data_IF_015381755114
#
_entry.id   IF_015381755114
#
_cell.length_a   1.000
_cell.length_b   1.000
_cell.length_c   1.000
_cell.angle_alpha   90.00
_cell.angle_beta   90.00
_cell.angle_gamma   90.00
#
_symmetry.space_group_name_H-M   'P 1'
#
loop_
_entity.id
_entity.type
_entity.pdbx_description
1 polymer ?
#
# COMPACT_ATOMS: atom_id res chain seq x y z
N UNK A 1 15.20 -12.94 1.60
CA UNK A 1 14.43 -12.11 1.11
C UNK A 1 13.29 -11.41 1.86
N UNK A 2 12.75 -10.28 1.71
CA UNK A 2 11.72 -9.35 2.22
C UNK A 2 10.46 -9.91 2.51
N UNK A 3 9.90 -9.83 3.25
CA UNK A 3 8.66 -10.54 3.05
C UNK A 3 7.73 -9.55 4.06
N UNK A 4 6.41 -9.60 3.98
CA UNK A 4 5.36 -8.55 4.45
C UNK A 4 4.07 -9.13 4.32
N UNK A 5 3.63 -9.14 5.22
CA UNK A 5 1.66 -9.88 5.07
C UNK A 5 1.00 -8.62 6.12
N UNK A 6 0.05 -8.29 5.22
CA UNK A 6 -0.42 -6.79 5.49
C UNK A 6 -2.03 -7.08 6.53
N UNK A 7 -2.42 -6.17 6.70
CA UNK A 7 -3.98 -6.43 7.31
C UNK A 7 -4.52 -5.39 5.97
N UNK A 8 -5.91 -5.48 5.80
CA UNK A 8 -6.12 -3.84 4.66
C UNK A 8 -7.59 -3.82 4.99
N UNK A 9 -8.02 -2.83 4.99
CA UNK A 9 -9.37 -2.37 5.67
C UNK A 9 -9.64 -1.03 5.12
N UNK A 10 -10.80 -0.66 4.67
CA UNK A 10 -11.17 0.69 4.37
C UNK A 10 -11.06 1.24 5.75
N UNK A 11 -11.73 0.79 6.85
CA UNK A 11 -11.70 1.41 8.13
C UNK A 11 -10.28 0.97 9.14
N UNK A 12 -9.94 2.31 8.93
CA UNK A 12 -8.33 2.45 9.96
C UNK A 12 -8.71 2.09 10.98
N UNK A 13 -9.91 1.79 11.87
CA UNK A 13 -9.65 1.40 13.35
C UNK A 13 -9.52 -0.11 13.06
N UNK A 14 -10.09 -0.42 12.15
CA UNK A 14 -9.72 -2.66 12.15
C UNK A 14 -8.70 -2.79 11.10
N UNK A 15 -8.17 -2.16 10.29
CA UNK A 15 -7.28 -2.46 10.36
C UNK A 15 -5.24 -1.88 10.98
N UNK A 16 -5.83 -1.03 11.79
CA UNK A 16 -5.11 -0.85 13.02
C UNK A 16 -4.78 -1.44 14.02
N UNK A 17 -6.21 -2.17 14.35
CA UNK A 17 -6.25 -2.73 15.67
C UNK A 17 -5.78 -4.51 15.33
N UNK A 18 -5.55 -4.87 13.87
CA UNK A 18 -5.80 -6.16 13.49
C UNK A 18 -4.05 -6.17 13.98
N UNK A 19 -4.08 -7.52 14.97
CA UNK A 19 -2.64 -8.05 15.81
C UNK A 19 -1.65 -8.80 14.22
N UNK A 20 -0.79 -8.50 14.06
CA UNK A 20 0.39 -8.64 13.12
C UNK A 20 1.76 -9.27 13.69
N UNK A 21 1.20 -10.40 14.90
CA UNK A 21 2.13 -10.89 15.57
C UNK A 21 2.99 -11.89 14.51
N UNK A 22 4.26 -11.19 14.02
CA UNK A 22 5.42 -12.50 13.64
C UNK A 22 6.12 -12.93 14.47
N UNK A 23 6.48 -13.85 14.38
CA UNK A 23 7.16 -15.22 15.54
C UNK A 23 8.56 -15.91 14.72
N UNK A 24 9.34 -16.64 15.47
CA UNK A 24 9.92 -17.48 14.42
C UNK A 24 11.42 -16.48 13.99
N UNK A 25 11.53 -14.94 14.24
CA UNK A 25 12.14 -14.46 13.34
C UNK A 25 13.22 -13.05 14.61
N UNK A 26 14.72 -12.77 14.40
CA UNK A 26 14.57 -11.85 15.29
C UNK A 26 14.03 -10.58 14.38
N UNK A 27 14.05 -9.50 13.63
CA UNK A 27 13.76 -8.56 13.38
C UNK A 27 12.35 -8.43 12.60
N UNK A 28 11.35 -7.80 13.30
CA UNK A 28 10.25 -7.15 12.58
C UNK A 28 9.82 -5.88 12.56
N UNK A 29 9.57 -5.08 11.44
CA UNK A 29 9.18 -4.03 11.19
C UNK A 29 7.91 -3.76 11.19
N UNK A 30 6.96 -3.16 12.11
CA UNK A 30 5.55 -2.81 12.23
C UNK A 30 5.56 -1.36 11.72
N UNK A 31 4.76 -1.04 10.45
CA UNK A 31 4.06 0.22 9.55
C UNK A 31 2.75 0.36 9.36
N UNK A 32 2.02 1.79 9.38
CA UNK A 32 0.78 1.61 8.63
C UNK A 32 1.20 2.52 7.48
N UNK A 33 0.36 2.44 6.54
CA UNK A 33 0.14 3.33 5.02
C UNK A 33 -1.14 4.01 4.84
N UNK A 34 -1.08 5.20 4.89
CA UNK A 34 -2.91 5.18 4.13
C UNK A 34 -2.66 5.03 2.72
N UNK A 35 -3.33 5.00 2.02
CA UNK A 35 -3.56 4.74 0.67
C UNK A 35 -4.69 5.68 -0.08
N UNK A 36 -4.33 6.54 -0.01
CA UNK A 36 -5.29 7.55 -0.89
C UNK A 36 -5.33 7.96 -2.42
N UNK A 37 -6.67 7.99 -3.49
CA UNK A 37 -6.81 8.03 -4.24
C UNK A 37 -8.33 8.30 -4.89
N UNK A 38 -8.27 8.68 -5.89
CA UNK A 38 -10.07 9.18 -6.75
C UNK A 38 -10.84 8.04 -6.39
N UNK A 39 -11.81 8.80 -5.43
CA UNK A 39 -12.89 7.54 -6.00
C UNK A 39 -13.87 8.32 -6.54
N UNK A 40 -15.10 7.78 -6.86
CA UNK A 40 -16.33 8.28 -7.98
C UNK A 40 -16.63 9.65 -7.59
N UNK A 41 -17.23 10.33 -8.78
CA UNK A 41 -17.20 11.31 -8.87
C UNK A 41 -16.29 12.82 -8.77
N UNK A 42 -14.84 11.84 -8.33
CA UNK A 42 -13.52 12.84 -8.40
C UNK A 42 -13.09 13.08 -6.98
N UNK A 43 -13.60 12.65 -5.98
CA UNK A 43 -13.64 12.61 -4.22
C UNK A 43 -12.30 11.91 -3.94
N UNK A 44 -11.84 12.14 -3.18
CA UNK A 44 -10.31 11.82 -2.52
C UNK A 44 -11.16 10.54 -2.06
N UNK A 45 -10.93 8.91 -1.65
CA UNK A 45 -11.48 7.68 -1.55
C UNK A 45 -10.13 6.85 -0.94
N UNK A 46 -9.79 6.28 -0.24
CA UNK A 46 -9.04 5.61 0.63
C UNK A 46 -8.95 4.36 1.46
N UNK A 47 -7.96 3.99 1.90
CA UNK A 47 -8.05 3.16 3.19
C UNK A 47 -6.46 2.62 3.86
N UNK A 48 -6.80 1.80 4.46
CA UNK A 48 -5.34 1.68 5.37
C UNK A 48 -4.50 0.50 5.39
N UNK A 49 -3.23 0.32 5.19
CA UNK A 49 -2.56 -1.10 5.36
C UNK A 49 -1.88 -0.92 6.42
N UNK A 50 -1.80 -1.75 7.59
CA UNK A 50 -0.81 -2.35 8.62
C UNK A 50 -0.25 -3.67 8.16
N UNK A 51 1.21 -3.47 7.49
CA UNK A 51 2.38 -4.25 7.56
C UNK A 51 2.98 -4.35 8.53
N UNK A 52 3.66 -5.66 8.56
CA UNK A 52 4.21 -6.64 9.32
C UNK A 52 5.73 -7.41 8.09
N UNK A 53 6.83 -6.61 8.33
CA UNK A 53 7.57 -6.96 7.36
C UNK A 53 9.05 -7.56 8.48
N UNK A 54 9.55 -8.58 7.64
CA UNK A 54 10.47 -9.79 8.47
C UNK A 54 11.36 -10.49 7.17
N UNK A 55 12.50 -10.85 7.65
CA UNK A 55 13.10 -11.56 6.44
C UNK A 55 12.60 -13.55 6.49
N UNK A 56 12.55 -13.86 5.41
CA UNK A 56 12.41 -15.39 5.57
C UNK A 56 13.13 -15.59 3.96
N UNK A 57 13.53 -17.00 3.85
CA UNK A 57 13.80 -17.89 2.80
C UNK A 57 12.56 -18.53 1.78
N UNK A 58 12.51 -18.20 0.25
CA UNK A 58 12.04 -19.36 -0.33
C UNK A 58 11.41 -20.49 0.17
N UNK A 59 12.86 -21.16 0.79
CA UNK A 59 12.64 -22.56 0.98
C UNK A 59 11.99 -22.81 2.22
N UNK A 60 12.36 -21.53 2.94
CA UNK A 60 11.28 -21.54 4.24
C UNK A 60 9.72 -21.76 3.99
N UNK A 61 9.28 -20.85 3.18
CA UNK A 61 7.84 -21.05 2.43
C UNK A 61 7.55 -21.93 2.25
N UNK A 62 8.65 -23.26 2.04
CA UNK A 62 8.00 -24.81 1.45
C UNK A 62 6.88 -24.39 -0.16
N UNK A 63 5.82 -25.33 0.25
CA UNK A 63 4.41 -24.64 -1.16
C UNK A 63 4.17 -23.94 -1.65
N UNK A 64 4.38 -22.25 -0.27
CA UNK A 64 3.58 -21.56 -0.09
C UNK A 64 2.12 -21.20 0.14
N UNK A 65 1.53 -22.14 0.46
CA UNK A 65 0.49 -22.19 1.47
C UNK A 65 0.24 -21.44 2.64
N UNK A 66 -1.25 -21.21 2.85
CA UNK A 66 -1.65 -20.01 4.15
C UNK A 66 -0.65 -20.89 5.50
N UNK A 67 -0.82 -22.15 5.45
CA UNK A 67 0.13 -22.79 6.60
C UNK A 67 1.66 -22.25 6.75
N UNK A 68 2.14 -22.05 5.30
CA UNK A 68 3.62 -21.37 5.54
C UNK A 68 3.97 -20.74 5.79
N UNK A 69 2.80 -19.64 5.64
CA UNK A 69 2.97 -17.95 6.05
C UNK A 69 2.18 -18.31 7.62
N UNK A 70 1.43 -18.84 8.00
CA UNK A 70 0.96 -19.00 9.56
C UNK A 70 1.77 -19.88 10.68
N UNK A 71 2.91 -20.27 9.88
CA UNK A 71 4.10 -20.97 11.21
C UNK A 71 5.03 -19.36 11.53
N UNK A 72 4.93 -18.06 10.97
CA UNK A 72 5.14 -16.97 11.20
C UNK A 72 4.44 -15.58 11.80
N UNK A 73 3.14 -16.00 11.58
CA UNK A 73 2.26 -15.30 11.79
C UNK A 73 0.74 -16.12 12.17
N UNK A 74 0.80 -17.02 13.26
CA UNK A 74 -0.06 -17.81 13.52
C UNK A 74 -1.59 -17.25 13.70
N UNK A 75 -1.69 -15.67 13.94
CA UNK A 75 -3.18 -15.34 13.36
C UNK A 75 -3.75 -15.49 12.15
N UNK A 76 -2.80 -16.30 11.51
CA UNK A 76 -3.28 -16.55 9.98
C UNK A 76 -4.43 -17.59 9.54
N UNK A 77 -3.65 -18.48 10.76
CA UNK A 77 -5.13 -19.93 11.08
C UNK A 77 -6.11 -19.65 11.37
N UNK A 78 -6.65 -18.49 12.31
CA UNK A 78 -7.48 -18.20 12.48
C UNK A 78 -8.64 -17.43 11.61
N UNK A 79 -8.06 -17.66 10.38
CA UNK A 79 -9.01 -16.70 9.42
C UNK A 79 -10.63 -17.92 8.90
N UNK A 80 -10.46 -19.24 9.61
CA UNK A 80 -11.36 -19.95 8.49
C UNK A 80 -10.92 -20.78 7.61
N UNK A 81 -9.38 -20.39 6.58
CA UNK A 81 -8.86 -21.11 5.38
C UNK A 81 -8.35 -22.13 5.88
N UNK A 82 -8.43 -23.32 5.29
CA UNK A 82 -7.72 -24.20 5.33
C UNK A 82 -6.06 -24.21 5.17
N UNK A 83 -5.24 -24.76 6.27
CA UNK A 83 -3.57 -24.77 6.14
C UNK A 83 -2.93 -25.18 4.44
N UNK A 84 -3.75 -26.00 4.32
CA UNK A 84 -2.96 -26.52 2.65
C UNK A 84 -3.05 -25.46 1.36
N UNK A 85 -3.79 -24.16 1.45
CA UNK A 85 -4.69 -23.55 0.55
C UNK A 85 -3.22 -23.27 -0.01
N UNK A 86 -3.59 -22.81 -1.15
CA UNK A 86 -2.34 -22.55 -1.51
C UNK A 86 -2.56 -21.02 -2.48
N UNK A 87 -1.75 -20.23 -2.25
CA UNK A 87 -1.59 -19.11 -2.48
C UNK A 87 -1.47 -19.07 -3.62
N UNK A 88 -1.64 -18.17 -4.36
CA UNK A 88 -1.40 -17.26 -5.67
C UNK A 88 -0.73 -16.47 -5.81
N UNK A 89 0.58 -16.38 -6.11
CA UNK A 89 1.44 -15.24 -6.51
C UNK A 89 1.06 -14.53 -8.08
N UNK A 90 0.95 -13.38 -7.66
CA UNK A 90 1.09 -12.53 -8.97
C UNK A 90 2.18 -11.64 -8.98
N UNK A 91 2.89 -11.58 -9.98
CA UNK A 91 3.90 -11.17 -10.65
C UNK A 91 4.00 -9.98 -11.14
N UNK A 92 4.32 -8.76 -10.78
CA UNK A 92 4.50 -7.37 -11.16
C UNK A 92 6.09 -7.25 -11.35
N UNK A 93 6.32 -5.76 -12.08
CA UNK A 93 7.62 -5.26 -12.24
C UNK A 93 7.17 -3.62 -12.12
N UNK A 94 8.02 -2.71 -10.90
CA UNK A 94 7.84 -1.85 -10.89
C UNK A 94 8.93 -0.92 -11.18
N UNK A 95 8.69 0.48 -11.51
CA UNK A 95 9.55 1.71 -11.88
C UNK A 95 9.52 2.85 -10.99
N UNK A 96 10.08 2.53 -10.01
CA UNK A 96 9.63 4.12 -9.04
C UNK A 96 11.00 5.16 -9.26
N UNK A 97 9.90 6.31 -9.52
CA UNK A 97 10.88 7.50 -9.61
C UNK A 97 10.67 8.73 -8.52
N UNK A 98 11.93 8.92 -7.32
CA UNK A 98 11.88 9.91 -6.08
C UNK A 98 12.02 11.29 -6.67
N UNK A 99 11.58 12.23 -6.62
CA UNK A 99 11.98 13.45 -7.67
C UNK A 99 12.60 14.24 -6.45
N UNK A 100 11.84 14.41 -5.01
CA UNK A 100 12.72 14.58 -4.07
C UNK A 100 11.65 15.01 -2.82
N UNK A 101 11.08 15.92 -2.21
CA UNK A 101 10.52 16.44 -0.87
C UNK A 101 9.53 18.01 -1.40
N UNK A 102 8.56 17.26 -0.97
CA UNK A 102 7.46 18.52 -1.24
C UNK A 102 6.93 18.89 0.11
N UNK A 103 7.14 20.46 0.21
CA UNK A 103 6.77 21.17 1.84
C UNK A 103 5.27 21.28 1.45
N UNK A 104 4.92 20.29 2.60
CA UNK A 104 2.74 20.87 2.50
C UNK A 104 2.88 22.03 4.29
N UNK A 105 1.78 22.88 3.88
CA UNK A 105 1.63 23.70 4.49
C UNK A 105 1.42 23.63 6.17
N UNK A 106 2.57 23.92 7.15
CA UNK A 106 2.70 23.26 8.24
C UNK A 106 2.96 22.52 9.09
N UNK A 107 3.86 21.73 7.74
CA UNK A 107 4.37 20.21 8.14
C UNK A 107 6.18 20.50 7.65
N UNK A 108 6.84 19.67 7.93
CA UNK A 108 7.87 18.92 7.49
C UNK A 108 8.10 18.22 5.75
N UNK A 109 8.75 18.84 5.62
CA UNK A 109 9.42 18.45 4.24
C UNK A 109 8.84 16.66 4.37
N UNK A 110 8.12 16.57 2.93
CA UNK A 110 7.45 15.03 2.67
C UNK A 110 7.74 14.59 1.46
N UNK A 111 8.67 13.46 1.39
CA UNK A 111 9.14 12.75 0.44
C UNK A 111 7.99 12.59 -0.41
N UNK A 112 8.54 12.69 -1.78
CA UNK A 112 7.64 12.39 -3.13
C UNK A 112 7.97 11.36 -3.60
N UNK A 113 7.22 10.68 -4.17
CA UNK A 113 7.32 9.65 -5.28
C UNK A 113 6.21 9.33 -6.05
N UNK A 114 6.34 8.52 -7.36
CA UNK A 114 5.73 8.34 -8.01
C UNK A 114 6.18 6.55 -8.92
N UNK A 115 5.18 5.35 -8.86
CA UNK A 115 5.74 4.47 -8.69
C UNK A 115 5.01 3.61 -10.56
N UNK A 116 5.49 3.45 -11.03
CA UNK A 116 4.31 2.58 -12.70
C UNK A 116 4.90 0.84 -12.41
N UNK A 117 3.51 0.49 -12.36
CA UNK A 117 4.05 -0.71 -12.54
C UNK A 117 3.27 -1.68 -13.90
N UNK A 118 3.90 -2.31 -14.48
CA UNK A 118 3.61 -3.50 -15.63
C UNK A 118 4.28 -4.68 -14.99
N UNK A 119 3.26 -5.39 -16.07
CA UNK A 119 2.95 -7.02 -15.92
C UNK A 119 4.61 -7.60 -16.56
N UNK A 120 5.32 -7.11 -17.31
CA UNK A 120 6.83 -7.23 -18.08
C UNK A 120 7.46 -6.30 -18.22
N UNK A 121 8.68 -6.55 -18.09
CA UNK A 121 9.97 -5.55 -17.99
C UNK A 121 10.16 -4.59 -18.85
N UNK A 122 10.34 -3.36 -18.85
CA UNK A 122 10.26 -2.31 -20.08
C UNK A 122 8.83 -2.04 -20.93
N UNK A 123 7.67 -2.29 -20.51
CA UNK A 123 6.19 -2.33 -20.89
C UNK A 123 5.53 -1.02 -20.18
N UNK A 124 5.11 -0.51 -20.92
CA UNK A 124 4.16 0.16 -20.51
C UNK A 124 3.49 0.05 -19.15
N UNK A 125 3.75 0.89 -17.78
CA UNK A 125 2.94 0.70 -16.62
C UNK A 125 1.14 0.47 -17.22
N UNK A 126 0.34 -0.18 -16.09
CA UNK A 126 -0.95 -0.32 -16.00
C UNK A 126 -1.57 -0.01 -15.01
N UNK A 127 -0.63 0.59 -14.48
CA UNK A 127 -1.30 1.33 -13.01
C UNK A 127 -0.07 2.19 -12.20
N UNK A 128 -0.41 3.25 -12.02
CA UNK A 128 0.51 4.41 -11.05
C UNK A 128 -0.12 4.87 -9.98
N UNK A 129 1.35 4.97 -8.86
CA UNK A 129 0.79 4.89 -7.43
C UNK A 129 1.49 6.30 -6.92
N UNK A 130 1.17 6.98 -6.42
CA UNK A 130 1.63 8.63 -5.64
C UNK A 130 1.46 8.37 -4.57
N UNK A 131 2.77 8.84 -4.00
CA UNK A 131 3.11 8.40 -2.05
C UNK A 131 4.12 9.71 -1.18
N UNK A 132 2.90 10.02 -0.87
CA UNK A 132 3.74 11.32 0.00
C UNK A 132 4.28 10.26 1.17
N UNK A 133 5.68 10.47 1.43
CA UNK A 133 6.13 9.80 2.87
C UNK A 133 6.58 10.85 3.76
N UNK A 134 6.66 10.61 4.71
CA UNK A 134 6.20 11.64 6.61
C UNK A 134 7.47 10.73 7.14
N UNK A 135 8.79 11.61 7.40
CA UNK A 135 9.14 11.21 8.61
C UNK A 135 9.48 11.41 9.90
N UNK A 136 9.19 9.76 10.97
CA UNK A 136 9.03 10.04 11.86
C UNK A 136 7.58 10.56 12.88
N UNK A 137 6.70 11.01 11.94
CA UNK A 137 5.23 11.26 12.26
C UNK A 137 3.93 9.66 12.64
N UNK A 138 3.73 9.64 14.02
CA UNK A 138 2.95 8.92 14.30
C UNK A 138 0.93 9.31 13.33
N UNK A 139 1.12 8.52 12.81
CA UNK A 139 -0.61 8.57 12.14
C UNK A 139 -1.50 9.50 12.34
N UNK A 140 -1.33 9.27 13.90
CA UNK A 140 -2.55 10.05 15.06
C UNK A 140 -2.70 11.11 15.25
N UNK A 141 -1.16 11.12 15.00
CA UNK A 141 -0.75 12.80 15.97
C UNK A 141 -0.47 13.81 14.90
N UNK A 142 -1.26 13.71 13.48
CA UNK A 142 -0.93 14.96 12.66
C UNK A 142 -2.54 14.88 11.74
N UNK A 143 -3.33 15.33 11.97
CA UNK A 143 -4.37 15.28 11.53
C UNK A 143 -4.78 16.05 10.24
N UNK A 144 -4.09 17.58 10.72
CA UNK A 144 -3.05 18.56 10.10
C UNK A 144 -2.60 18.11 8.58
N UNK A 145 -1.62 17.09 8.74
CA UNK A 145 -1.21 16.61 7.73
C UNK A 145 -1.67 15.73 6.84
N UNK A 146 -2.72 15.00 7.12
CA UNK A 146 -3.10 14.60 6.37
C UNK A 146 -4.20 15.31 5.51
N UNK A 147 -4.58 16.25 6.05
CA UNK A 147 -5.97 17.06 6.07
C UNK A 147 -4.73 17.85 4.63
N UNK A 148 -3.67 18.59 4.96
CA UNK A 148 -2.76 19.24 3.91
C UNK A 148 -2.11 17.95 2.52
N UNK A 149 -2.19 16.82 2.74
CA UNK A 149 -1.76 15.81 1.91
C UNK A 149 -2.97 15.89 1.00
N UNK A 150 -4.03 15.40 1.51
CA UNK A 150 -5.78 15.27 0.81
C UNK A 150 -5.59 16.65 -0.13
N UNK A 151 -5.21 17.97 0.29
CA UNK A 151 -5.60 19.29 0.09
C UNK A 151 -4.28 19.17 -1.68
N UNK A 152 -3.45 18.66 -1.08
CA UNK A 152 -2.61 18.71 -1.88
C UNK A 152 -2.78 17.69 -3.56
N UNK A 153 -3.25 16.46 -2.88
CA UNK A 153 -3.63 15.28 -3.77
C UNK A 153 -4.96 16.22 -4.68
N UNK A 154 -5.79 16.52 -4.16
CA UNK A 154 -7.08 17.39 -4.40
C UNK A 154 -6.74 18.25 -6.09
N UNK A 155 -5.58 19.09 -5.35
CA UNK A 155 -5.41 20.95 -5.96
C UNK A 155 -4.79 20.44 -7.04
N UNK A 156 -3.34 19.74 -6.84
CA UNK A 156 -2.26 19.92 -7.29
C UNK A 156 -2.55 18.50 -8.50
N UNK A 157 -2.84 17.43 -7.53
CA UNK A 157 -2.39 15.68 -8.44
C UNK A 157 -3.85 15.74 -9.53
N UNK A 158 -4.74 15.65 -8.91
CA UNK A 158 -6.45 15.77 -9.52
C UNK A 158 -6.65 16.79 -10.53
N UNK A 159 -6.24 17.93 -9.58
CA UNK A 159 -6.30 19.26 -10.92
C UNK A 159 -5.74 19.84 -11.77
N UNK A 160 -4.67 20.74 -11.08
CA UNK A 160 -3.55 21.31 -11.88
C UNK A 160 -2.82 20.28 -12.99
N UNK A 161 -2.86 19.27 -12.58
CA UNK A 161 -1.82 18.30 -13.20
C UNK A 161 -2.74 17.46 -13.73
N UNK A 162 -4.34 17.45 -13.96
CA UNK A 162 -5.05 16.33 -14.13
C UNK A 162 -4.60 15.96 -16.04
N UNK A 163 -4.62 17.11 -16.57
CA UNK A 163 -4.15 16.38 -17.71
C UNK A 163 -2.87 16.00 -18.18
N UNK A 164 -1.83 16.28 -17.64
CA UNK A 164 -0.17 15.75 -17.40
C UNK A 164 -0.11 14.29 -16.82
N UNK A 165 -0.32 14.06 -15.13
CA UNK A 165 -0.53 13.19 -14.84
C UNK A 165 -1.31 12.38 -14.76
N UNK A 166 -2.91 11.98 -15.56
CA UNK A 166 -3.87 11.01 -15.75
C UNK A 166 -4.42 11.07 -16.64
N UNK A 167 -3.80 10.75 -18.25
CA UNK A 167 -4.18 10.16 -18.83
C UNK A 167 -4.48 8.19 -18.45
N UNK A 168 -5.66 8.37 -18.50
CA UNK A 168 -6.69 6.97 -17.88
C UNK A 168 -6.56 7.49 -16.03
N UNK A 169 -6.64 8.52 -15.92
CA UNK A 169 -7.00 9.13 -14.44
C UNK A 169 -7.37 7.58 -13.13
N UNK A 170 -8.52 6.69 -14.03
CA UNK A 170 -9.19 5.62 -13.17
C UNK A 170 -7.80 4.62 -13.15
N UNK A 171 -6.50 4.32 -13.77
CA UNK A 171 -5.21 3.69 -13.40
C UNK A 171 -4.54 4.68 -12.59
N UNK A 172 -4.64 5.07 -12.07
CA UNK A 172 -4.07 6.57 -10.87
C UNK A 172 -4.60 6.35 -9.84
N UNK A 173 -4.01 5.83 -8.51
CA UNK A 173 -4.55 5.62 -7.27
C UNK A 173 -5.78 4.22 -6.98
N UNK A 174 -5.26 3.63 -8.09
CA UNK A 174 -5.50 2.00 -7.70
C UNK A 174 -4.29 1.87 -7.07
N UNK A 175 -4.43 1.94 -5.88
CA UNK A 175 -3.11 0.81 -4.93
C UNK A 175 -3.03 -0.45 -5.71
N UNK A 176 -1.92 -1.07 -5.83
CA UNK A 176 -1.26 -2.60 -6.17
C UNK A 176 -2.43 -3.40 -5.28
N UNK A 177 -2.81 -3.35 -4.25
CA UNK A 177 -3.87 -4.19 -3.49
C UNK A 177 -5.20 -3.92 -4.51
N UNK A 178 -5.91 -2.93 -4.81
CA UNK A 178 -7.04 -3.03 -5.35
C UNK A 178 -7.28 -3.74 -6.71
N UNK A 179 -5.79 -3.75 -7.41
CA UNK A 179 -5.30 -4.45 -8.36
C UNK A 179 -5.60 -6.53 -8.33
N UNK A 180 -4.40 -6.21 -7.24
CA UNK A 180 -4.50 -7.97 -6.18
C UNK A 180 -5.75 -8.28 -6.20
N UNK A 181 -6.60 -7.30 -5.36
CA UNK A 181 -8.00 -8.36 -4.65
C UNK A 181 -8.78 -7.90 -5.86
N UNK A 182 -8.75 -7.54 -6.92
CA UNK A 182 -10.07 -7.75 -8.11
C UNK A 182 -11.04 -6.06 -7.54
N UNK A 183 -10.68 -5.44 -6.76
CA UNK A 183 -11.70 -4.28 -6.38
C UNK A 183 -12.17 -3.42 -7.51
N UNK A 184 -13.35 -3.26 -7.47
CA UNK A 184 -13.76 -1.90 -8.70
C UNK A 184 -13.24 -0.90 -8.69
N UNK A 185 -12.88 -0.27 -9.70
CA UNK A 185 -12.33 1.16 -9.71
C UNK A 185 -13.43 1.91 -9.30
N UNK A 186 -14.68 1.96 -9.32
CA UNK A 186 -15.92 2.44 -9.15
C UNK A 186 -16.74 1.60 -7.81
N UNK A 187 -16.99 3.14 -6.65
CA UNK A 187 -17.86 3.26 -6.44
C UNK A 187 -19.30 4.17 -6.72
#
# INVERSE_FOLDING_TARGET
MGLTIKAVNPDANIALATPLKVVGVDKVKVEAEENAGPGAGGRLDGYVEKGASFSATLDSLGKLTLGDFAKYMPELATLGIPADTKLVGNRAYSVRVKPGAVELAGTDDCGFSFEGWSTKPGEAPYLYDVSLGYGDIDFYDSAALHEASEQFYQKVILGELSDVAMPQAEKWGGSKVRKLMNRPLTH
#
